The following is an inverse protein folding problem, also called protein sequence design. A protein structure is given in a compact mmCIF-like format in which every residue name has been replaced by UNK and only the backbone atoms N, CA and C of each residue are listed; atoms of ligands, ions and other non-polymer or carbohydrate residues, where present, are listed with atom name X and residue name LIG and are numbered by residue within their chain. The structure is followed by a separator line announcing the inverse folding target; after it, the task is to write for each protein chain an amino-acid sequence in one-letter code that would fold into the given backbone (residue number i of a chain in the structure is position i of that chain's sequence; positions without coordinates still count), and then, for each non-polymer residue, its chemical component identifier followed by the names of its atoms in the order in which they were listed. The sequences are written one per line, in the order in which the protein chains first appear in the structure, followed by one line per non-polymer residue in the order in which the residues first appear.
data_IF_261469336378
#
_entry.id   IF_261469336378
#
_cell.length_a   1.000
_cell.length_b   1.000
_cell.length_c   1.000
_cell.angle_alpha   90.00
_cell.angle_beta   90.00
_cell.angle_gamma   90.00
#
_symmetry.space_group_name_H-M   'P 1'
#
loop_
_entity.id
_entity.type
_entity.pdbx_description
1 polymer ?
#
# COMPACT_ATOMS: atom_id res chain seq x y z
N UNK A 1 30.47 2.28 -13.51
CA UNK A 1 29.33 3.74 -13.23
C UNK A 1 29.30 4.33 -14.57
N UNK A 2 28.27 4.87 -14.26
CA UNK A 2 27.76 5.94 -15.58
C UNK A 2 28.98 7.09 -15.37
N UNK A 3 29.13 8.19 -16.33
CA UNK A 3 29.10 9.76 -16.86
C UNK A 3 27.88 10.36 -16.35
N UNK A 4 28.00 11.57 -16.31
CA UNK A 4 27.14 12.44 -16.45
C UNK A 4 26.59 12.85 -17.90
N UNK A 5 27.07 12.27 -18.57
CA UNK A 5 26.41 12.03 -19.93
C UNK A 5 25.16 10.73 -20.43
N UNK A 6 25.47 9.88 -18.98
CA UNK A 6 24.88 8.21 -19.09
C UNK A 6 25.51 7.11 -20.11
N UNK A 7 27.08 7.73 -20.07
CA UNK A 7 27.71 6.03 -21.11
C UNK A 7 28.75 5.96 -19.43
N UNK A 8 29.40 4.63 -20.36
CA UNK A 8 30.04 4.07 -19.07
C UNK A 8 31.22 4.31 -18.91
N UNK A 9 31.88 4.57 -17.53
CA UNK A 9 33.25 4.77 -17.47
C UNK A 9 34.48 4.28 -17.75
N UNK A 10 33.91 3.03 -18.38
CA UNK A 10 35.28 1.87 -18.32
C UNK A 10 34.45 1.22 -20.13
N UNK A 11 35.63 1.01 -20.90
CA UNK A 11 35.07 0.34 -21.90
C UNK A 11 34.67 -0.80 -21.75
N UNK A 12 34.00 -1.56 -22.56
CA UNK A 12 33.76 -2.85 -22.25
C UNK A 12 33.94 -3.63 -23.43
N UNK A 13 34.73 -5.16 -23.26
CA UNK A 13 35.20 -5.80 -24.25
C UNK A 13 33.57 -6.40 -25.18
N UNK A 14 34.15 -6.60 -26.07
CA UNK A 14 32.98 -7.23 -27.60
C UNK A 14 32.60 -8.27 -26.69
N UNK A 15 31.24 -8.77 -26.42
CA UNK A 15 29.96 -9.47 -26.11
C UNK A 15 30.29 -9.16 -25.11
N UNK A 16 30.33 -8.94 -24.68
CA UNK A 16 30.61 -8.45 -22.67
C UNK A 16 28.60 -8.54 -22.28
N UNK A 17 28.20 -9.68 -21.58
CA UNK A 17 26.92 -9.83 -20.93
C UNK A 17 26.92 -8.38 -19.89
N UNK A 18 25.69 -7.39 -20.38
CA UNK A 18 25.02 -6.55 -19.67
C UNK A 18 23.59 -7.35 -18.96
N UNK A 19 23.63 -7.31 -17.86
CA UNK A 19 22.26 -7.51 -16.92
C UNK A 19 21.77 -6.01 -16.79
N UNK A 20 20.67 -6.56 -17.08
CA UNK A 20 19.40 -5.25 -16.59
C UNK A 20 18.49 -5.92 -15.60
N UNK A 21 18.71 -4.95 -14.48
CA UNK A 21 17.66 -5.20 -13.49
C UNK A 21 17.00 -3.74 -13.09
N UNK A 22 16.17 -4.02 -12.11
CA UNK A 22 15.23 -2.54 -11.29
C UNK A 22 16.50 -2.75 -10.39
N UNK A 23 16.38 -1.30 -9.92
CA UNK A 23 17.64 -0.90 -9.18
C UNK A 23 17.50 -1.88 -6.99
N UNK A 24 15.76 -1.67 -6.87
CA UNK A 24 15.61 -2.54 -5.77
C UNK A 24 15.71 -3.91 -5.72
N UNK A 25 16.32 -4.35 -6.83
CA UNK A 25 16.42 -6.10 -7.42
C UNK A 25 17.26 -7.07 -6.72
N UNK A 26 17.96 -6.26 -5.54
CA UNK A 26 19.12 -6.88 -4.64
C UNK A 26 18.28 -6.84 -2.89
N UNK A 27 17.13 -6.24 -2.84
CA UNK A 27 16.10 -6.26 -1.55
C UNK A 27 15.12 -7.47 -1.15
N UNK A 28 14.98 -8.61 -2.74
CA UNK A 28 14.23 -9.25 -2.96
C UNK A 28 15.02 -10.78 -3.26
N UNK A 29 14.61 -11.86 -2.67
CA UNK A 29 15.47 -13.53 -3.12
C UNK A 29 15.20 -13.85 -5.17
N UNK A 30 14.65 -13.10 -5.77
CA UNK A 30 14.49 -13.22 -7.36
C UNK A 30 13.12 -12.15 -8.15
N UNK A 31 12.95 -12.18 -9.34
CA UNK A 31 12.20 -11.51 -10.08
C UNK A 31 10.99 -12.07 -9.46
N UNK A 32 9.86 -11.52 -9.71
CA UNK A 32 8.56 -12.01 -8.86
C UNK A 32 7.75 -12.61 -10.49
N UNK A 33 7.32 -13.66 -10.40
CA UNK A 33 7.20 -14.55 -10.93
C UNK A 33 5.41 -15.17 -11.17
N UNK A 34 5.16 -16.01 -10.08
CA UNK A 34 3.77 -16.88 -10.19
C UNK A 34 3.34 -17.21 -8.83
N UNK A 35 2.30 -17.15 -8.33
CA UNK A 35 1.94 -17.48 -7.18
C UNK A 35 1.91 -19.38 -7.18
N UNK A 36 1.98 -19.90 -6.26
CA UNK A 36 1.46 -21.78 -6.52
C UNK A 36 -0.02 -21.80 -6.70
N UNK A 37 -0.82 -21.10 -5.67
CA UNK A 37 -2.44 -20.92 -5.84
C UNK A 37 -2.92 -20.63 -7.15
N UNK A 38 -2.21 -19.45 -7.51
CA UNK A 38 -2.64 -19.29 -9.06
C UNK A 38 -2.27 -19.69 -10.26
N UNK A 39 -0.82 -20.84 -10.28
CA UNK A 39 -0.53 -21.89 -11.13
C UNK A 39 -1.50 -22.58 -11.10
N UNK A 40 -2.10 -23.29 -9.60
CA UNK A 40 -3.23 -24.18 -9.57
C UNK A 40 -4.51 -24.00 -9.52
N UNK A 41 -4.46 -23.03 -10.24
CA UNK A 41 -5.63 -22.60 -10.41
C UNK A 41 -5.84 -22.35 -12.15
N UNK A 42 -4.67 -22.03 -13.10
CA UNK A 42 -4.05 -22.49 -14.20
C UNK A 42 -4.00 -21.28 -14.81
N UNK A 43 -3.70 -20.12 -13.49
CA UNK A 43 -3.51 -18.69 -13.90
C UNK A 43 -1.23 -18.56 -14.06
N UNK A 44 -1.32 -17.38 -14.19
CA UNK A 44 0.38 -16.93 -14.48
C UNK A 44 0.57 -15.37 -13.67
N UNK A 45 1.63 -15.14 -13.75
CA UNK A 45 2.56 -13.86 -13.77
C UNK A 45 1.45 -13.03 -12.67
N UNK A 46 1.19 -13.67 -11.81
CA UNK A 46 0.58 -12.32 -10.68
C UNK A 46 1.31 -11.67 -9.55
N UNK A 47 2.81 -12.30 -9.26
CA UNK A 47 3.34 -11.97 -8.50
C UNK A 47 3.98 -10.57 -8.55
N UNK A 48 3.93 -9.64 -7.42
CA UNK A 48 4.91 -8.61 -7.83
C UNK A 48 5.85 -8.30 -6.69
N UNK A 49 6.65 -7.22 -6.78
CA UNK A 49 7.21 -6.72 -5.56
C UNK A 49 7.05 -5.42 -5.45
N UNK A 50 6.76 -4.42 -4.47
CA UNK A 50 6.65 -3.44 -4.17
C UNK A 50 8.23 -2.78 -2.91
N UNK A 51 8.07 -1.26 -3.27
CA UNK A 51 8.65 -0.69 -2.32
C UNK A 51 8.04 0.68 -1.96
N UNK A 52 8.48 0.77 -0.50
CA UNK A 52 7.98 2.33 -0.43
C UNK A 52 8.80 2.71 0.36
N UNK A 53 8.89 4.13 -0.14
CA UNK A 53 10.42 4.87 -0.26
C UNK A 53 10.02 5.87 0.92
N UNK A 54 11.07 6.69 1.12
CA UNK A 54 10.89 7.96 2.12
C UNK A 54 11.23 8.88 0.68
N UNK A 55 10.63 9.78 0.10
CA UNK A 55 11.24 10.12 -1.13
C UNK A 55 12.05 11.49 -0.81
N UNK A 56 11.76 12.25 -0.11
CA UNK A 56 12.20 13.62 0.21
C UNK A 56 12.83 13.40 2.00
N UNK A 57 13.25 12.29 2.38
CA UNK A 57 13.68 11.94 3.95
C UNK A 57 12.56 12.99 4.81
N UNK A 58 11.53 12.88 4.70
CA UNK A 58 10.51 13.94 5.83
C UNK A 58 10.73 12.68 7.22
N UNK A 59 10.70 11.68 6.63
CA UNK A 59 10.20 10.27 7.78
C UNK A 59 11.33 9.86 8.29
N UNK A 60 12.35 9.68 7.95
CA UNK A 60 13.63 9.23 8.38
C UNK A 60 14.85 9.59 8.26
N UNK A 61 14.57 11.22 7.77
CA UNK A 61 15.83 11.71 7.77
C UNK A 61 16.80 11.67 6.47
N UNK A 62 16.76 10.88 5.73
CA UNK A 62 17.46 10.10 4.07
C UNK A 62 16.36 10.50 3.42
N UNK A 63 16.60 10.86 2.27
CA UNK A 63 15.86 11.04 1.26
C UNK A 63 16.16 9.57 0.64
N UNK A 64 15.48 8.82 -0.20
CA UNK A 64 15.22 7.86 -0.89
C UNK A 64 15.24 6.60 -0.06
N UNK A 65 15.30 6.27 1.73
CA UNK A 65 15.23 5.85 2.38
C UNK A 65 14.16 4.60 1.88
N UNK A 66 14.54 2.96 1.85
CA UNK A 66 13.22 2.44 2.48
C UNK A 66 12.73 2.09 3.41
N UNK A 67 11.35 2.58 3.69
CA UNK A 67 10.37 2.14 4.39
C UNK A 67 9.93 0.77 5.12
N UNK A 68 9.60 0.40 3.81
CA UNK A 68 9.08 -1.17 3.32
C UNK A 68 9.30 -1.79 1.99
N UNK A 69 9.00 -3.25 2.30
CA UNK A 69 9.22 -4.15 0.99
C UNK A 69 8.21 -5.17 1.27
N UNK A 70 7.42 -5.53 -0.11
CA UNK A 70 6.69 -6.89 0.06
C UNK A 70 6.89 -7.40 -1.37
N UNK A 71 7.05 -8.80 -0.99
CA UNK A 71 8.03 -9.44 -2.19
C UNK A 71 6.11 -10.12 -2.33
N UNK A 72 6.53 -10.86 -3.81
CA UNK A 72 5.76 -12.00 -4.15
C UNK A 72 4.26 -11.45 -3.66
N UNK A 73 3.62 -10.77 -3.09
CA UNK A 73 2.44 -10.33 -3.61
C UNK A 73 1.83 -10.56 -4.82
N UNK A 74 0.27 -10.80 -4.20
CA UNK A 74 -0.44 -11.47 -6.22
C UNK A 74 -1.44 -10.27 -6.56
N UNK A 75 -1.37 -10.22 -7.67
CA UNK A 75 -2.62 -9.12 -8.05
C UNK A 75 -3.74 -9.80 -8.05
N UNK A 76 -3.89 -10.98 -8.17
CA UNK A 76 -4.97 -11.87 -7.93
C UNK A 76 -6.24 -11.51 -7.17
N UNK A 77 -7.44 -11.19 -6.63
CA UNK A 77 -7.90 -10.53 -5.77
C UNK A 77 -8.30 -11.49 -4.53
N UNK A 78 -8.24 -12.93 -5.34
CA UNK A 78 -8.34 -14.51 -4.43
C UNK A 78 -7.21 -15.40 -4.16
N UNK A 79 -6.13 -14.43 -4.27
CA UNK A 79 -4.51 -15.17 -4.04
C UNK A 79 -4.67 -15.63 -2.87
N UNK A 80 -3.98 -17.22 -2.48
CA UNK A 80 -3.50 -17.34 -0.90
C UNK A 80 -2.33 -17.63 -0.94
N UNK A 81 -1.56 -17.25 -0.30
CA UNK A 81 -0.16 -17.45 0.48
C UNK A 81 -0.26 -18.95 0.77
N UNK A 82 1.15 -20.01 0.84
CA UNK A 82 1.05 -21.40 1.47
C UNK A 82 0.29 -21.31 2.72
N UNK A 83 0.00 -20.03 3.32
CA UNK A 83 -0.63 -20.33 4.90
C UNK A 83 -2.23 -20.06 5.11
N UNK A 84 -2.30 -19.82 3.56
CA UNK A 84 -4.07 -19.86 3.59
C UNK A 84 -4.50 -18.66 3.58
N UNK A 85 -3.79 -17.45 4.29
CA UNK A 85 -3.92 -16.03 4.37
C UNK A 85 -4.10 -15.60 2.49
N UNK A 86 -4.67 -14.19 2.51
CA UNK A 86 -4.72 -13.38 1.37
C UNK A 86 -3.05 -13.23 1.04
N UNK A 87 -2.61 -13.20 -0.21
CA UNK A 87 -2.10 -13.11 -0.96
C UNK A 87 -2.14 -11.26 -1.61
N UNK A 88 -3.46 -11.10 -2.16
CA UNK A 88 -3.55 -10.22 -2.63
C UNK A 88 -2.94 -9.25 -2.29
N UNK A 89 -2.47 -8.16 -3.03
CA UNK A 89 -1.46 -7.14 -2.17
C UNK A 89 -2.28 -5.99 -1.67
N UNK A 90 -3.63 -5.28 -2.18
CA UNK A 90 -4.35 -4.67 -1.03
C UNK A 90 -4.52 -5.30 -0.01
N UNK A 91 -4.78 -6.40 0.16
CA UNK A 91 -5.30 -6.90 1.67
C UNK A 91 -4.00 -7.16 2.49
N UNK A 92 -2.86 -7.49 1.89
CA UNK A 92 -1.42 -7.28 2.42
C UNK A 92 -0.98 -6.08 2.93
N UNK A 93 -0.98 -5.26 1.95
CA UNK A 93 -0.68 -3.59 2.31
C UNK A 93 -1.46 -3.10 3.18
N UNK A 94 -2.95 -3.62 3.45
CA UNK A 94 -3.83 -3.20 4.44
C UNK A 94 -3.50 -3.83 5.73
N UNK A 95 -3.29 -4.83 6.13
CA UNK A 95 -2.79 -5.77 6.91
C UNK A 95 -1.42 -5.20 7.82
N UNK A 96 -0.63 -4.94 6.76
CA UNK A 96 0.99 -5.00 7.22
C UNK A 96 1.71 -3.83 7.12
N UNK A 97 1.21 -2.88 6.32
CA UNK A 97 1.56 -1.68 6.20
C UNK A 97 1.83 -0.59 7.44
N UNK A 98 2.64 0.21 7.45
CA UNK A 98 2.09 1.47 8.51
C UNK A 98 2.66 2.89 8.45
N UNK A 99 2.47 2.99 6.92
CA UNK A 99 2.94 4.11 5.92
C UNK A 99 1.40 3.89 4.54
N UNK A 100 1.39 3.09 4.14
CA UNK A 100 0.58 3.35 3.05
C UNK A 100 -0.73 2.24 2.93
N UNK A 101 -1.74 2.96 2.08
CA UNK A 101 -2.68 2.07 1.83
C UNK A 101 -3.44 2.20 0.41
N UNK A 102 -3.56 0.99 0.21
CA UNK A 102 -3.99 0.78 -1.52
C UNK A 102 -5.72 1.48 -1.88
N UNK A 103 -5.71 2.61 -2.34
CA UNK A 103 -6.83 2.90 -2.40
C UNK A 103 -7.48 2.51 -3.96
N UNK A 104 -6.46 2.23 -4.88
CA UNK A 104 -7.01 1.54 -6.51
C UNK A 104 -5.97 0.69 -7.08
N UNK A 105 -6.13 0.58 -8.10
CA UNK A 105 -4.86 -0.65 -8.74
C UNK A 105 -4.83 -0.07 -9.70
N UNK A 106 -3.37 -0.17 -10.28
CA UNK A 106 -2.90 0.11 -11.99
C UNK A 106 -4.19 -0.60 -13.25
N UNK A 107 -4.48 0.15 -14.02
CA UNK A 107 -5.50 -0.55 -14.68
C UNK A 107 -4.72 -0.45 -16.17
N UNK A 108 -3.68 0.09 -16.59
CA UNK A 108 -2.71 -0.08 -17.70
C UNK A 108 -2.13 -1.62 -18.26
N UNK A 109 -2.21 -2.34 -16.51
CA UNK A 109 -1.95 -3.72 -17.04
C UNK A 109 -3.08 -5.00 -16.73
N UNK A 110 -2.94 -5.92 -17.90
CA UNK A 110 -4.22 -6.62 -18.28
C UNK A 110 -4.48 -7.83 -16.57
N UNK A 111 -5.61 -8.02 -16.28
CA UNK A 111 -6.22 -8.30 -15.24
C UNK A 111 -5.90 -7.97 -13.74
N UNK A 112 -4.57 -6.83 -13.88
CA UNK A 112 -4.26 -6.22 -12.61
C UNK A 112 -5.68 -5.70 -11.23
N UNK A 113 -5.43 -6.04 -10.21
CA UNK A 113 -6.35 -5.57 -9.02
C UNK A 113 -7.59 -6.11 -9.24
N UNK A 114 -8.12 -6.27 -10.10
CA UNK A 114 -10.04 -7.26 -10.35
C UNK A 114 -9.95 -8.27 -10.95
N UNK A 115 -9.42 -9.10 -11.32
CA UNK A 115 -9.80 -10.28 -12.07
C UNK A 115 -8.93 -11.40 -10.30
N UNK A 116 -9.09 -12.82 -10.86
CA UNK A 116 -8.91 -13.95 -9.77
C UNK A 116 -8.04 -14.55 -10.39
N UNK A 117 -7.28 -15.41 -9.48
CA UNK A 117 -6.82 -16.36 -10.13
C UNK A 117 -7.19 -17.37 -10.94
N UNK A 118 -6.88 -17.89 -12.06
CA UNK A 118 -7.07 -18.59 -13.16
C UNK A 118 -7.21 -18.02 -14.37
N UNK A 119 -6.50 -16.71 -14.15
CA UNK A 119 -6.03 -15.51 -15.26
C UNK A 119 -4.75 -15.04 -15.08
N UNK A 120 -3.98 -15.17 -16.50
CA UNK A 120 -2.75 -14.83 -17.14
C UNK A 120 -2.56 -12.97 -16.59
N UNK A 121 -1.69 -12.79 -16.05
CA UNK A 121 -1.55 -11.23 -15.52
C UNK A 121 -0.34 -11.10 -16.04
N UNK A 122 -0.29 -9.69 -16.11
CA UNK A 122 0.69 -8.73 -17.12
C UNK A 122 1.56 -8.21 -16.34
N UNK A 123 2.34 -8.56 -15.56
CA UNK A 123 3.75 -8.26 -14.83
C UNK A 123 4.83 -8.07 -15.84
N UNK A 124 5.06 -8.52 -16.70
CA UNK A 124 5.74 -8.26 -17.66
C UNK A 124 5.42 -8.55 -19.41
N UNK A 125 6.01 -7.71 -19.85
CA UNK A 125 5.43 -7.18 -21.26
C UNK A 125 6.99 -7.74 -22.11
N UNK A 126 6.73 -8.71 -22.71
CA UNK A 126 7.94 -9.28 -23.59
C UNK A 126 9.18 -9.41 -23.27
N UNK A 127 9.91 -8.35 -23.48
CA UNK A 127 11.48 -8.14 -22.63
C UNK A 127 11.48 -7.11 -21.56
N UNK A 128 10.19 -6.64 -21.45
CA UNK A 128 10.58 -5.54 -20.03
C UNK A 128 9.61 -5.81 -18.88
N UNK A 129 10.06 -5.77 -17.65
CA UNK A 129 10.04 -5.39 -16.69
C UNK A 129 9.28 -4.34 -16.72
N UNK A 130 8.08 -4.20 -15.94
CA UNK A 130 7.25 -3.45 -15.99
C UNK A 130 7.32 -3.00 -15.02
N UNK A 131 7.98 -1.84 -14.32
CA UNK A 131 8.56 -0.88 -13.47
C UNK A 131 7.60 0.57 -13.21
N UNK A 132 7.00 0.58 -12.36
CA UNK A 132 6.08 1.49 -12.33
C UNK A 132 6.33 2.06 -10.95
N UNK A 133 6.94 3.58 -10.55
CA UNK A 133 7.32 4.57 -9.80
C UNK A 133 5.89 5.49 -9.73
N UNK A 134 5.28 5.73 -8.39
CA UNK A 134 4.40 6.78 -8.10
C UNK A 134 4.81 7.42 -6.69
N UNK A 135 4.95 8.64 -7.25
CA UNK A 135 4.99 9.92 -5.83
C UNK A 135 3.91 9.94 -4.94
N UNK A 136 3.74 9.71 -3.70
CA UNK A 136 2.55 10.35 -3.11
C UNK A 136 2.48 11.78 -2.92
N UNK A 137 1.41 12.55 -3.29
CA UNK A 137 1.45 14.17 -3.23
C UNK A 137 0.46 14.65 -3.05
N UNK A 138 0.24 15.97 -2.32
CA UNK A 138 -1.13 16.69 -2.37
C UNK A 138 -1.90 15.98 -1.07
N UNK A 139 -1.43 15.60 0.00
CA UNK A 139 -1.51 15.18 1.28
C UNK A 139 -1.55 16.86 1.96
N UNK A 140 -3.11 16.00 2.75
CA UNK A 140 -3.63 17.65 3.72
C UNK A 140 -3.58 16.88 5.38
N UNK A 141 -3.23 17.46 6.02
CA UNK A 141 -4.03 17.39 7.28
C UNK A 141 -5.21 18.08 7.49
N UNK A 142 -6.18 17.30 8.28
CA UNK A 142 -7.30 18.75 8.57
C UNK A 142 -7.40 18.49 10.06
N UNK A 143 -7.01 19.48 10.50
CA UNK A 143 -7.36 19.60 11.92
C UNK A 143 -8.32 20.29 12.38
N UNK A 144 -9.35 20.55 10.96
CA UNK A 144 -10.08 21.48 11.57
C UNK A 144 -11.58 20.66 11.77
N UNK A 145 -11.37 19.14 12.50
CA UNK A 145 -12.30 18.22 13.27
C UNK A 145 -13.54 19.14 13.25
N UNK A 146 -14.84 18.75 13.05
CA UNK A 146 -16.16 19.77 13.20
C UNK A 146 -16.81 18.44 14.60
N UNK A 147 -17.70 19.24 15.07
CA UNK A 147 -17.84 18.39 16.43
C UNK A 147 -19.20 17.05 15.80
N UNK A 148 -19.67 17.34 14.72
CA UNK A 148 -20.21 16.57 13.99
C UNK A 148 -19.37 15.57 13.93
N UNK A 149 -18.14 15.47 13.34
CA UNK A 149 -17.20 13.93 12.39
C UNK A 149 -16.73 13.46 14.23
N UNK A 150 -16.39 14.21 15.35
CA UNK A 150 -16.15 13.49 16.40
C UNK A 150 -17.72 13.21 17.05
N UNK A 151 -18.67 13.42 17.09
CA UNK A 151 -19.81 12.87 17.64
C UNK A 151 -19.98 11.05 16.76
N UNK A 152 -19.99 11.27 14.62
CA UNK A 152 -20.01 10.16 14.62
C UNK A 152 -18.86 8.95 14.85
N UNK A 153 -17.42 9.31 15.80
CA UNK A 153 -16.54 8.65 16.00
C UNK A 153 -17.15 8.17 17.21
N UNK A 154 -17.59 8.99 17.74
CA UNK A 154 -18.09 8.10 19.06
C UNK A 154 -19.42 7.24 19.54
N UNK A 155 -19.90 7.50 18.41
CA UNK A 155 -21.18 6.32 17.70
C UNK A 155 -20.41 5.13 17.54
N UNK A 156 -19.26 4.92 17.22
CA UNK A 156 -18.66 3.56 17.39
C UNK A 156 -18.56 3.01 18.40
N UNK A 157 -18.49 3.35 19.72
CA UNK A 157 -18.62 3.14 21.14
C UNK A 157 -20.10 2.51 21.68
N UNK A 158 -20.91 3.01 20.81
CA UNK A 158 -22.27 3.00 21.18
C UNK A 158 -22.85 0.96 20.82
N UNK A 159 -22.03 0.22 20.73
CA UNK A 159 -22.73 -1.14 21.01
C UNK A 159 -22.82 -1.78 22.45
N UNK A 160 -22.97 -1.87 23.12
CA UNK A 160 -23.00 -2.39 24.61
C UNK A 160 -22.89 -3.69 24.51
N UNK A 161 -23.38 -4.49 23.29
CA UNK A 161 -22.98 -6.07 22.81
C UNK A 161 -21.43 -6.31 23.02
N UNK A 162 -20.66 -5.31 22.42
CA UNK A 162 -19.49 -5.59 21.57
C UNK A 162 -18.62 -4.86 22.46
N UNK A 163 -18.69 -3.90 22.53
CA UNK A 163 -17.79 -2.61 23.44
C UNK A 163 -17.90 -2.66 24.55
N UNK A 164 -17.23 -2.52 25.74
CA UNK A 164 -17.52 -2.51 27.20
C UNK A 164 -16.28 -1.22 27.48
N UNK A 165 -17.17 -0.10 27.89
CA UNK A 165 -16.58 1.08 27.96
C UNK A 165 -16.83 1.50 29.65
N UNK A 166 -15.57 1.32 30.09
CA UNK A 166 -15.61 1.67 31.60
C UNK A 166 -14.81 3.79 31.66
N UNK A 167 -14.65 4.08 30.69
CA UNK A 167 -14.36 5.54 31.03
C UNK A 167 -14.39 6.24 29.57
N UNK A 168 -15.06 7.16 29.61
CA UNK A 168 -15.34 8.17 28.10
C UNK A 168 -14.58 9.62 28.50
N UNK A 169 -13.72 9.89 27.73
CA UNK A 169 -13.04 10.94 27.97
C UNK A 169 -13.32 12.16 26.82
N UNK A 170 -14.58 12.97 27.18
CA UNK A 170 -14.93 13.85 26.05
C UNK A 170 -13.73 15.34 25.84
N UNK A 171 -13.12 15.56 25.50
CA UNK A 171 -12.26 16.47 25.36
C UNK A 171 -12.85 17.98 25.05
N UNK A 172 -12.25 19.08 24.80
CA UNK A 172 -13.27 20.27 24.51
C UNK A 172 -14.00 20.34 23.24
N UNK A 173 -15.16 21.06 23.01
CA UNK A 173 -15.68 21.41 21.91
C UNK A 173 -15.13 22.01 20.93
N UNK A 174 -15.10 21.73 19.94
CA UNK A 174 -14.90 22.81 18.95
C UNK A 174 -15.92 23.76 18.28
N UNK A 175 -15.17 24.64 18.03
CA UNK A 175 -15.50 26.12 17.86
C UNK A 175 -15.57 26.23 16.36
N UNK A 176 -16.78 26.34 15.98
CA UNK A 176 -17.25 26.63 14.06
C UNK A 176 -18.87 26.81 14.05
N UNK A 177 -19.06 26.71 13.39
CA UNK A 177 -21.08 26.44 12.72
C UNK A 177 -21.67 25.88 13.98
N UNK A 178 -21.03 24.66 14.78
CA UNK A 178 -21.79 23.84 15.44
C UNK A 178 -21.48 24.66 17.08
N UNK A 179 -21.48 25.78 17.28
CA UNK A 179 -21.05 26.86 18.72
C UNK A 179 -21.28 26.09 19.64
N UNK A 180 -22.74 25.06 19.73
CA UNK A 180 -22.95 24.63 20.75
C UNK A 180 -22.62 23.71 21.59
N UNK A 181 -21.78 23.09 21.00
CA UNK A 181 -21.21 21.70 20.89
C UNK A 181 -22.15 20.24 21.91
N UNK A 182 -23.36 20.95 21.57
CA UNK A 182 -24.82 19.83 21.66
C UNK A 182 -24.79 18.49 21.05
N UNK A 183 -24.05 18.62 19.55
CA UNK A 183 -23.91 17.38 18.99
C UNK A 183 -22.78 16.22 19.32
N UNK A 184 -21.97 16.81 19.83
CA UNK A 184 -20.68 16.16 20.70
C UNK A 184 -21.40 16.00 21.89
N UNK A 185 -22.02 16.47 22.85
CA UNK A 185 -22.33 15.88 23.93
C UNK A 185 -23.39 15.19 24.20
N UNK A 186 -24.27 15.54 23.18
CA UNK A 186 -25.52 14.26 22.56
C UNK A 186 -24.99 12.77 22.55
N UNK A 187 -24.32 12.58 21.58
CA UNK A 187 -23.70 11.28 21.39
C UNK A 187 -22.65 10.58 22.71
N UNK A 188 -21.90 11.62 23.34
CA UNK A 188 -21.44 11.14 24.38
C UNK A 188 -22.29 10.19 25.59
N UNK A 189 -23.21 11.76 25.76
CA UNK A 189 -24.26 11.39 26.91
C UNK A 189 -25.45 10.27 26.28
N UNK A 190 -25.32 9.27 24.95
CA UNK A 190 -26.47 8.21 24.81
C UNK A 190 -25.26 7.02 24.31
N UNK A 191 -24.38 7.30 24.28
CA UNK A 191 -23.30 6.16 24.94
C UNK A 191 -22.76 5.90 26.29
N UNK A 192 -23.31 6.77 27.16
CA UNK A 192 -22.55 6.47 28.53
C UNK A 192 -24.00 5.66 29.52
#
# INVERSE_FOLDING_TARGET
GKTETGGLRHAVVDNAKILRHWEFYFQFSGAPTSTDDVVAAGGSLDEMHIVVLDEDGGITGTAGEILETFEGVSQASDAKSSTGSSNFFADVIYNTSNFVYVMDHETTLANSGSAKKGQTFDNAQGDAFVVKTYSLASGTDDYAVTNAEVATAYEKFNDAENVDISLLLCGPSQTGADATGDTKATAVMDIA
#
